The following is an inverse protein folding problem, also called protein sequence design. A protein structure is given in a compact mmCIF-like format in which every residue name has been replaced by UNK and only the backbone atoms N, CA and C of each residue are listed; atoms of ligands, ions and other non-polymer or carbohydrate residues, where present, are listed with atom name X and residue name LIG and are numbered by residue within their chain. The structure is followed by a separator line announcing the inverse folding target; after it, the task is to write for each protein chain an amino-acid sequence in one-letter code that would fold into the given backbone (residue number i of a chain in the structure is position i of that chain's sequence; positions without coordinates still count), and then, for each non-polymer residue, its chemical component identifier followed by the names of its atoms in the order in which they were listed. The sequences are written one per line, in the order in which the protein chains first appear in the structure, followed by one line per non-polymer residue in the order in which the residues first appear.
data_IF_318187959463
#
_entry.id   IF_318187959463
#
_cell.length_a   1.000
_cell.length_b   1.000
_cell.length_c   1.000
_cell.angle_alpha   90.00
_cell.angle_beta   90.00
_cell.angle_gamma   90.00
#
_symmetry.space_group_name_H-M   'P 1'
#
loop_
_entity.id
_entity.type
_entity.pdbx_description
1 polymer ?
#
# COMPACT_ATOMS: atom_id res chain seq x y z
N UNK A 1 -12.79 -36.00 -21.80
CA UNK A 1 -13.26 -35.19 -20.46
C UNK A 1 -11.97 -34.98 -20.32
N UNK A 2 -11.70 -33.96 -20.17
CA UNK A 2 -9.91 -33.30 -20.65
C UNK A 2 -9.33 -32.36 -20.73
N UNK A 3 -10.17 -31.19 -20.67
CA UNK A 3 -9.27 -30.04 -20.49
C UNK A 3 -10.16 -28.60 -19.69
N UNK A 4 -11.44 -29.17 -19.35
CA UNK A 4 -12.00 -28.27 -18.67
C UNK A 4 -11.95 -28.42 -17.40
N UNK A 5 -12.40 -29.53 -16.69
CA UNK A 5 -11.88 -29.49 -15.18
C UNK A 5 -10.43 -29.67 -14.68
N UNK A 6 -9.20 -29.78 -15.67
CA UNK A 6 -8.58 -29.61 -15.85
C UNK A 6 -8.04 -28.06 -15.32
N UNK A 7 -8.61 -27.10 -16.04
CA UNK A 7 -8.87 -25.45 -15.76
C UNK A 7 -9.21 -24.83 -14.86
N UNK A 8 -10.33 -25.90 -14.52
CA UNK A 8 -11.22 -25.37 -13.10
C UNK A 8 -10.40 -25.73 -11.66
N UNK A 9 -9.90 -27.16 -11.93
CA UNK A 9 -8.91 -27.16 -10.79
C UNK A 9 -7.85 -26.24 -10.68
N UNK A 10 -7.03 -26.05 -12.23
CA UNK A 10 -6.24 -25.07 -11.77
C UNK A 10 -6.57 -23.47 -11.75
N UNK A 11 -7.77 -22.58 -12.49
CA UNK A 11 -8.61 -21.94 -11.54
C UNK A 11 -8.27 -21.87 -9.61
N UNK A 12 -9.06 -22.91 -9.72
CA UNK A 12 -8.78 -22.80 -8.04
C UNK A 12 -8.19 -22.97 -7.20
N UNK A 13 -6.80 -23.78 -7.94
CA UNK A 13 -5.40 -23.48 -7.07
C UNK A 13 -4.72 -22.53 -6.85
N UNK A 14 -5.17 -21.94 -8.00
CA UNK A 14 -3.81 -20.46 -8.26
C UNK A 14 -5.02 -19.32 -6.93
N UNK A 15 -6.46 -19.53 -7.19
CA UNK A 15 -7.33 -18.93 -6.32
C UNK A 15 -6.45 -19.19 -4.43
N UNK A 16 -6.64 -20.49 -4.18
CA UNK A 16 -6.05 -20.88 -2.83
C UNK A 16 -4.97 -19.96 -2.55
N UNK A 17 -3.97 -20.16 -3.85
CA UNK A 17 -2.68 -19.54 -3.53
C UNK A 17 -2.63 -18.27 -3.28
N UNK A 18 -3.28 -17.62 -4.06
CA UNK A 18 -3.92 -16.23 -4.30
C UNK A 18 -4.40 -15.84 -2.89
N UNK A 19 -5.25 -16.47 -2.29
CA UNK A 19 -5.60 -16.06 -0.83
C UNK A 19 -4.39 -16.00 -0.15
N UNK A 20 -3.78 -17.10 0.03
CA UNK A 20 -2.65 -17.58 1.32
C UNK A 20 -1.79 -16.14 1.34
N UNK A 21 -1.61 -15.78 -0.13
CA UNK A 21 -0.11 -14.34 -0.49
C UNK A 21 -0.71 -13.42 0.04
N UNK A 22 -2.40 -13.38 -0.47
CA UNK A 22 -2.97 -12.00 0.17
C UNK A 22 -2.62 -12.41 1.43
N UNK A 23 -3.08 -12.82 2.35
CA UNK A 23 -2.88 -12.96 4.15
C UNK A 23 -1.87 -13.06 4.59
N UNK A 24 -1.03 -13.74 4.15
CA UNK A 24 0.93 -13.42 4.15
C UNK A 24 1.28 -12.14 4.47
N UNK A 25 0.45 -11.58 2.75
CA UNK A 25 1.15 -9.92 3.13
C UNK A 25 0.66 -9.00 4.01
N UNK A 26 -0.89 -9.44 4.35
CA UNK A 26 -1.33 -8.81 5.52
C UNK A 26 -0.86 -9.09 7.03
N UNK A 27 -0.65 -10.28 7.00
CA UNK A 27 0.49 -10.10 8.41
C UNK A 27 1.77 -9.25 8.24
N UNK A 28 2.60 -9.74 7.08
CA UNK A 28 3.39 -8.79 6.68
C UNK A 28 3.20 -6.99 7.05
N UNK A 29 2.40 -6.93 6.59
CA UNK A 29 1.90 -5.44 6.47
C UNK A 29 1.62 -5.04 7.74
N UNK A 30 0.97 -5.48 8.73
CA UNK A 30 0.69 -5.74 10.13
C UNK A 30 2.15 -5.00 11.21
N UNK A 31 2.97 -5.61 10.75
CA UNK A 31 4.32 -6.27 11.47
C UNK A 31 4.86 -5.06 11.16
N UNK A 32 4.54 -3.85 10.06
CA UNK A 32 5.41 -2.49 10.08
C UNK A 32 4.63 -1.74 11.18
N UNK A 33 3.88 -1.20 11.81
CA UNK A 33 3.69 -0.25 12.87
C UNK A 33 4.83 -0.58 14.30
N UNK A 34 4.69 -2.29 14.09
CA UNK A 34 6.03 -2.85 15.38
C UNK A 34 7.25 -2.50 15.26
N UNK A 35 7.22 -2.78 13.97
CA UNK A 35 8.99 -2.27 13.49
C UNK A 35 9.34 -0.90 13.81
N UNK A 36 8.43 -0.06 12.92
CA UNK A 36 8.59 1.47 13.35
C UNK A 36 8.54 2.22 14.72
N UNK A 37 7.35 1.43 15.19
CA UNK A 37 7.42 2.01 16.78
C UNK A 37 8.86 1.39 17.82
N UNK A 38 9.60 0.41 17.17
CA UNK A 38 10.77 -0.50 18.21
C UNK A 38 11.72 0.92 17.32
N UNK A 39 12.17 0.71 15.95
CA UNK A 39 13.41 1.81 15.41
C UNK A 39 12.67 3.17 16.36
N UNK A 40 11.95 3.46 16.26
CA UNK A 40 11.63 5.47 16.71
C UNK A 40 11.85 4.89 18.93
N UNK A 41 11.65 3.50 19.34
CA UNK A 41 11.97 3.59 20.94
C UNK A 41 14.04 3.67 20.78
N UNK A 42 14.45 3.62 19.76
CA UNK A 42 15.96 3.28 19.96
C UNK A 42 16.44 4.65 19.12
N UNK A 43 15.61 5.38 18.82
CA UNK A 43 16.06 7.35 18.68
C UNK A 43 16.12 6.73 17.18
N UNK A 44 15.75 6.43 16.28
CA UNK A 44 15.85 5.76 14.98
C UNK A 44 15.15 7.35 14.26
N UNK A 45 15.57 8.06 13.80
CA UNK A 45 14.65 8.46 12.45
C UNK A 45 13.96 7.92 11.40
N UNK A 46 12.94 9.01 11.44
CA UNK A 46 11.46 8.57 10.78
C UNK A 46 12.59 7.93 9.02
N UNK A 47 13.71 9.03 8.34
CA UNK A 47 14.00 8.88 6.91
C UNK A 47 14.96 7.82 7.24
N UNK A 48 15.37 7.42 8.47
CA UNK A 48 16.44 6.26 8.59
C UNK A 48 15.39 4.79 8.19
N UNK A 49 14.63 4.73 8.70
CA UNK A 49 13.50 3.64 8.86
C UNK A 49 13.09 3.75 7.60
N UNK A 50 12.27 4.18 6.88
CA UNK A 50 12.14 4.31 5.17
C UNK A 50 13.41 3.82 4.92
N UNK A 51 14.51 4.26 4.58
CA UNK A 51 15.46 4.12 3.99
C UNK A 51 15.70 2.53 4.24
N UNK A 52 15.77 2.30 5.52
CA UNK A 52 16.33 0.65 5.73
C UNK A 52 14.91 -0.31 5.49
N UNK A 53 13.69 0.16 5.22
CA UNK A 53 12.67 -0.76 4.93
C UNK A 53 13.33 -0.76 2.97
N UNK A 54 13.07 -0.01 2.25
CA UNK A 54 13.77 0.15 1.53
C UNK A 54 14.64 -0.44 0.60
N UNK A 55 15.44 -0.65 1.24
CA UNK A 55 17.29 -0.89 1.17
C UNK A 55 17.00 -2.48 1.58
N UNK A 56 16.74 -2.99 2.76
CA UNK A 56 16.33 -4.54 2.36
C UNK A 56 15.27 -5.03 1.44
N UNK A 57 14.37 -4.73 1.02
CA UNK A 57 13.82 -4.94 0.47
C UNK A 57 14.38 -4.95 -0.91
N UNK A 58 15.52 -3.98 -1.17
CA UNK A 58 16.07 -4.34 -2.62
C UNK A 58 17.14 -5.49 -2.46
N UNK A 59 17.42 -5.02 -1.25
CA UNK A 59 18.79 -6.34 -0.98
C UNK A 59 18.53 -7.70 -1.19
N UNK A 60 17.20 -8.36 -0.96
CA UNK A 60 16.28 -9.53 -0.54
C UNK A 60 15.88 -9.81 -2.20
N UNK A 61 15.41 -8.76 -2.86
CA UNK A 61 14.93 -8.42 -4.47
C UNK A 61 16.51 -8.94 -5.32
N UNK A 62 17.16 -8.49 -5.38
CA UNK A 62 18.48 -8.61 -6.06
C UNK A 62 18.93 -10.43 -6.13
N UNK A 63 19.41 -10.94 -5.17
CA UNK A 63 19.62 -12.39 -5.46
C UNK A 63 18.23 -13.11 -5.93
N UNK A 64 17.16 -12.77 -5.77
CA UNK A 64 15.90 -13.44 -6.73
C UNK A 64 16.14 -13.32 -7.93
N UNK A 65 16.32 -11.97 -8.46
CA UNK A 65 16.15 -11.21 -9.80
C UNK A 65 17.58 -12.15 -10.43
N UNK A 66 18.37 -12.18 -9.63
CA UNK A 66 20.19 -12.69 -10.26
C UNK A 66 19.87 -14.32 -10.71
N UNK A 67 18.81 -14.84 -9.59
CA UNK A 67 18.41 -16.73 -9.48
C UNK A 67 18.00 -16.69 -11.01
N UNK A 68 16.47 -15.76 -11.20
CA UNK A 68 15.73 -16.25 -12.08
C UNK A 68 15.65 -15.49 -13.36
N UNK A 69 16.79 -14.85 -13.84
CA UNK A 69 17.56 -14.35 -14.91
C UNK A 69 18.39 -13.82 -15.11
N UNK A 70 19.43 -14.19 -14.18
CA UNK A 70 20.68 -13.38 -14.28
C UNK A 70 21.10 -11.68 -14.72
N UNK A 71 21.88 -11.00 -15.09
CA UNK A 71 22.13 -9.95 -14.88
C UNK A 71 21.64 -9.24 -16.43
N UNK A 72 21.09 -10.08 -16.90
CA UNK A 72 19.72 -9.48 -18.35
C UNK A 72 18.57 -9.10 -17.31
N UNK A 73 18.51 -8.95 -16.42
CA UNK A 73 16.92 -8.61 -15.90
C UNK A 73 17.27 -7.15 -15.48
N UNK A 74 18.72 -6.96 -14.87
CA UNK A 74 19.14 -5.47 -14.80
C UNK A 74 19.29 -4.62 -16.61
N UNK A 75 19.31 -5.43 -16.92
CA UNK A 75 19.07 -4.30 -18.58
C UNK A 75 17.80 -3.66 -18.92
N UNK A 76 17.78 -2.38 -18.42
CA UNK A 76 16.64 -1.49 -18.26
C UNK A 76 17.01 -0.69 -19.41
N UNK A 77 16.06 -0.09 -20.53
CA UNK A 77 15.66 0.93 -21.06
C UNK A 77 15.83 2.15 -20.77
N UNK A 78 16.71 3.19 -20.73
CA UNK A 78 16.61 4.88 -20.54
C UNK A 78 15.14 4.89 -19.88
N UNK A 79 13.94 4.64 -20.48
CA UNK A 79 12.64 4.97 -20.33
C UNK A 79 11.77 4.08 -19.20
N UNK A 80 12.43 2.79 -19.28
CA UNK A 80 12.11 2.12 -18.51
C UNK A 80 12.38 2.85 -16.94
N UNK A 81 14.04 2.64 -16.75
CA UNK A 81 14.61 3.79 -15.73
C UNK A 81 14.35 4.61 -15.28
N UNK A 82 13.54 5.92 -15.91
CA UNK A 82 12.72 6.83 -16.06
C UNK A 82 11.09 6.73 -15.24
N UNK A 83 10.89 5.61 -15.48
CA UNK A 83 9.74 4.74 -14.93
C UNK A 83 9.34 4.14 -13.47
N UNK A 84 10.61 3.95 -13.76
CA UNK A 84 10.89 3.09 -12.21
C UNK A 84 11.65 4.60 -11.15
N UNK A 85 12.37 5.45 -11.78
CA UNK A 85 12.69 6.51 -10.99
C UNK A 85 11.29 6.93 -10.19
N UNK A 86 10.52 7.54 -11.36
CA UNK A 86 9.12 8.14 -11.36
C UNK A 86 8.55 7.46 -10.47
N UNK A 87 7.93 6.21 -10.36
CA UNK A 87 7.53 4.93 -9.40
C UNK A 87 7.93 5.47 -8.28
N UNK A 88 9.48 5.17 -8.14
CA UNK A 88 9.78 5.55 -6.67
C UNK A 88 10.42 6.74 -5.85
N UNK A 89 10.04 7.61 -6.45
CA UNK A 89 9.88 9.06 -5.90
C UNK A 89 8.55 9.31 -5.76
N UNK A 90 7.56 9.18 -6.28
CA UNK A 90 6.18 9.54 -6.20
C UNK A 90 5.16 8.92 -5.35
N UNK A 91 5.44 7.47 -5.79
CA UNK A 91 4.53 6.61 -5.14
C UNK A 91 5.32 6.15 -3.70
N UNK A 92 6.58 5.74 -3.44
CA UNK A 92 7.15 5.07 -2.72
C UNK A 92 8.17 6.16 -1.75
N UNK A 93 8.48 7.29 -1.89
CA UNK A 93 9.35 8.55 -1.09
C UNK A 93 7.88 9.41 -0.58
N UNK A 94 7.33 9.74 -1.63
CA UNK A 94 6.79 10.67 -0.76
C UNK A 94 5.48 10.25 -0.41
N UNK A 95 4.92 8.66 -0.35
CA UNK A 95 4.21 7.91 0.44
C UNK A 95 4.40 8.06 1.62
N UNK A 96 5.65 7.10 1.69
CA UNK A 96 6.58 6.99 2.99
C UNK A 96 6.23 8.53 4.04
N UNK A 97 6.75 9.09 3.33
CA UNK A 97 6.97 10.49 4.27
C UNK A 97 5.37 11.42 4.25
N UNK A 98 4.69 10.95 3.84
CA UNK A 98 3.33 11.50 3.85
C UNK A 98 2.86 10.49 5.20
N UNK A 99 2.99 9.01 5.12
CA UNK A 99 2.25 8.09 5.79
C UNK A 99 2.88 7.94 6.93
N UNK A 100 4.23 8.18 7.76
CA UNK A 100 4.97 8.74 8.99
C UNK A 100 4.63 9.81 9.51
N UNK A 101 4.73 10.80 8.83
CA UNK A 101 4.36 12.39 9.50
C UNK A 101 2.65 11.92 9.89
N UNK A 102 1.99 11.41 9.23
CA UNK A 102 0.48 11.24 9.32
C UNK A 102 0.36 10.33 11.01
N UNK A 103 1.40 9.10 11.14
CA UNK A 103 1.39 8.41 12.01
C UNK A 103 1.98 8.84 13.26
N UNK A 104 3.26 9.82 12.97
CA UNK A 104 3.66 11.18 14.27
C UNK A 104 2.78 12.18 14.72
N UNK A 105 1.98 12.12 13.81
CA UNK A 105 0.27 13.47 14.34
C UNK A 105 -0.78 12.68 14.58
N UNK A 106 -1.14 11.85 14.12
CA UNK A 106 -2.99 10.96 14.29
C UNK A 106 -2.58 9.82 15.10
N UNK A 107 -1.50 8.96 15.09
CA UNK A 107 -1.52 7.82 15.54
C UNK A 107 -1.35 6.41 14.29
N UNK A 108 -0.82 5.36 14.80
CA UNK A 108 -0.90 4.49 13.79
C UNK A 108 -2.29 3.60 13.44
N UNK A 109 -2.66 3.57 14.26
CA UNK A 109 -4.64 3.20 13.95
C UNK A 109 -5.15 4.33 13.16
N UNK A 110 -4.83 5.68 13.05
CA UNK A 110 -5.63 6.52 12.60
C UNK A 110 -5.47 6.54 11.08
N UNK A 111 -3.41 6.88 11.13
CA UNK A 111 -2.95 6.83 9.97
C UNK A 111 -3.35 5.85 8.76
N UNK A 112 -3.32 4.32 9.39
CA UNK A 112 -3.73 3.18 8.31
C UNK A 112 -5.09 3.10 8.39
N UNK A 113 -5.85 3.98 8.54
CA UNK A 113 -7.24 4.30 8.27
C UNK A 113 -7.32 4.96 7.46
N UNK A 114 -6.77 6.05 7.00
CA UNK A 114 -6.57 7.31 6.62
C UNK A 114 -6.16 6.46 5.06
N UNK A 115 -4.77 5.93 5.46
CA UNK A 115 -3.95 5.02 4.01
C UNK A 115 -5.31 4.23 3.21
N UNK A 116 -6.32 3.22 4.30
CA UNK A 116 -7.16 2.49 3.30
C UNK A 116 -8.30 3.60 2.86
N UNK A 117 -8.31 4.60 2.48
CA UNK A 117 -9.12 5.69 1.50
C UNK A 117 -8.35 5.15 -0.02
N UNK A 118 -7.12 4.08 0.02
CA UNK A 118 -6.45 4.30 -1.19
C UNK A 118 -7.22 3.89 -2.16
N UNK A 119 -8.14 2.50 -1.83
CA UNK A 119 -9.28 1.49 -3.31
C UNK A 119 -9.91 2.77 -3.76
N UNK A 120 -10.50 4.20 -3.22
CA UNK A 120 -11.26 5.12 -3.37
C UNK A 120 -10.45 5.74 -4.57
N UNK A 121 -9.37 5.82 -4.41
CA UNK A 121 -8.13 6.81 -5.55
C UNK A 121 -8.01 5.92 -6.72
N UNK A 122 -7.52 4.72 -6.09
CA UNK A 122 -7.65 3.65 -6.83
C UNK A 122 -8.88 2.97 -8.27
N UNK A 123 -9.79 3.25 -7.62
CA UNK A 123 -11.21 2.84 -8.36
C UNK A 123 -11.33 4.31 -9.23
N UNK A 124 -10.54 5.80 -8.85
CA UNK A 124 -11.47 6.66 -9.17
C UNK A 124 -10.17 7.07 -10.77
N UNK A 125 -8.89 6.59 -10.18
CA UNK A 125 -7.62 6.25 -11.06
C UNK A 125 -7.84 5.44 -12.22
N UNK A 126 -8.18 4.06 -12.07
CA UNK A 126 -8.35 3.07 -13.11
C UNK A 126 -9.61 3.86 -13.42
N UNK A 127 -10.62 4.36 -13.76
CA UNK A 127 -11.39 4.87 -14.39
C UNK A 127 -10.81 6.11 -15.69
N UNK A 128 -9.92 7.08 -14.72
CA UNK A 128 -9.38 8.00 -15.77
C UNK A 128 -8.15 7.30 -16.39
N UNK A 129 -7.28 6.45 -15.97
CA UNK A 129 -6.21 6.16 -16.93
C UNK A 129 -6.76 4.57 -17.78
N UNK A 130 -7.42 3.89 -16.92
CA UNK A 130 -7.88 2.61 -17.93
C UNK A 130 -8.92 3.08 -18.42
N UNK A 131 -10.13 3.64 -17.99
CA UNK A 131 -11.63 3.67 -18.91
C UNK A 131 -12.34 2.69 -18.68
N UNK A 132 -11.86 1.89 -16.92
CA UNK A 132 -13.00 0.86 -17.15
C UNK A 132 -14.30 1.35 -16.26
N UNK A 133 -14.65 0.64 -16.82
CA UNK A 133 -16.47 0.91 -16.47
C UNK A 133 -16.50 0.42 -14.86
N UNK A 134 -16.98 1.51 -13.89
CA UNK A 134 -17.41 1.70 -12.11
C UNK A 134 -18.96 1.19 -12.47
N UNK A 135 -19.21 -0.47 -11.93
CA UNK A 135 -19.89 -0.61 -11.71
C UNK A 135 -20.89 -0.65 -10.63
N UNK A 136 -22.35 -0.83 -10.34
CA UNK A 136 -23.01 -0.07 -9.13
C UNK A 136 -22.53 -0.89 -7.51
N UNK A 137 -22.15 -2.31 -7.88
CA UNK A 137 -21.61 -3.02 -6.46
C UNK A 137 -20.36 -2.08 -6.43
N UNK A 138 -19.01 -1.69 -7.24
CA UNK A 138 -17.81 -1.08 -6.64
C UNK A 138 -18.55 0.52 -6.14
N UNK A 139 -19.38 1.28 -6.65
CA UNK A 139 -20.21 2.85 -5.90
C UNK A 139 -20.55 2.34 -4.40
N UNK A 140 -21.25 0.70 -4.29
CA UNK A 140 -21.97 0.84 -2.89
C UNK A 140 -20.25 0.16 -1.78
N UNK A 141 -19.29 -0.05 -2.74
CA UNK A 141 -18.09 -0.55 -1.98
C UNK A 141 -17.50 0.43 -1.94
N UNK A 142 -17.46 1.63 -1.99
CA UNK A 142 -16.67 3.19 -1.96
C UNK A 142 -17.49 3.66 -1.10
N UNK A 143 -18.47 4.16 -1.31
CA UNK A 143 -19.41 4.44 -0.17
C UNK A 143 -19.17 3.83 1.52
N UNK A 144 -19.63 2.53 1.12
CA UNK A 144 -19.73 1.67 2.96
C UNK A 144 -17.71 1.65 3.21
N UNK A 145 -16.64 1.87 2.31
CA UNK A 145 -15.31 2.16 2.37
C UNK A 145 -15.10 3.54 3.41
N UNK A 146 -15.72 4.79 2.82
CA UNK A 146 -15.38 6.04 3.19
C UNK A 146 -16.12 6.19 4.75
N UNK A 147 -17.43 5.72 4.48
CA UNK A 147 -17.93 5.72 5.79
C UNK A 147 -17.27 4.87 6.62
N UNK A 148 -17.04 3.70 6.76
CA UNK A 148 -16.03 2.94 8.01
C UNK A 148 -15.03 3.73 8.22
N UNK A 149 -13.97 4.11 6.93
CA UNK A 149 -12.83 5.51 7.19
C UNK A 149 -13.46 6.51 8.56
N UNK A 150 -14.25 6.96 8.08
CA UNK A 150 -14.87 8.21 8.91
C UNK A 150 -15.17 8.03 10.15
N UNK A 151 -16.46 7.03 10.26
CA UNK A 151 -16.44 6.07 11.79
C UNK A 151 -15.44 6.06 12.41
N UNK A 152 -14.50 5.35 11.81
CA UNK A 152 -12.85 4.89 12.64
C UNK A 152 -12.17 6.05 12.92
N UNK A 153 -12.20 6.88 12.45
CA UNK A 153 -11.09 7.98 12.51
C UNK A 153 -11.83 8.61 13.74
N UNK A 154 -13.31 9.72 13.73
CA UNK A 154 -14.04 10.14 14.37
C UNK A 154 -14.46 9.17 15.72
N UNK A 155 -13.81 7.92 16.11
CA UNK A 155 -14.58 6.81 16.93
C UNK A 155 -15.63 7.52 17.55
N UNK A 156 -16.51 7.67 16.51
CA UNK A 156 -17.87 7.93 17.20
C UNK A 156 -17.82 9.36 17.85
N UNK A 157 -17.22 10.10 18.39
CA UNK A 157 -17.49 10.88 18.94
C UNK A 157 -16.38 12.55 18.28
N UNK A 158 -17.44 13.23 17.25
CA UNK A 158 -17.10 14.57 17.00
C UNK A 158 -15.86 15.70 17.88
N UNK A 159 -16.56 15.62 19.15
CA UNK A 159 -16.37 16.72 20.45
C UNK A 159 -14.96 16.76 20.44
N UNK A 160 -14.27 15.56 20.57
CA UNK A 160 -12.97 15.26 21.31
C UNK A 160 -11.90 15.12 20.01
N UNK A 161 -12.36 15.56 18.82
CA UNK A 161 -11.38 15.29 17.79
C UNK A 161 -9.91 16.38 17.90
N UNK A 162 -8.92 15.71 18.95
CA UNK A 162 -7.53 16.31 18.94
C UNK A 162 -6.41 15.44 17.78
N UNK A 163 -7.35 15.30 16.77
CA UNK A 163 -7.00 14.87 15.40
C UNK A 163 -6.09 16.19 14.83
N UNK A 164 -4.75 16.09 14.58
CA UNK A 164 -4.00 17.56 13.74
C UNK A 164 -4.68 17.19 12.45
N UNK A 165 -4.50 18.46 12.09
CA UNK A 165 -5.35 18.77 10.75
C UNK A 165 -4.38 18.84 9.36
N UNK A 166 -2.97 18.86 9.90
CA UNK A 166 -1.74 18.34 9.29
C UNK A 166 -1.91 16.87 8.98
N UNK A 167 -2.17 15.57 10.27
CA UNK A 167 -1.88 14.42 9.95
C UNK A 167 -2.92 14.15 8.99
N UNK A 168 -4.11 14.45 9.13
CA UNK A 168 -4.96 14.23 8.56
C UNK A 168 -4.99 14.23 6.94
N UNK A 169 -4.45 15.03 6.31
CA UNK A 169 -4.10 15.90 5.14
C UNK A 169 -3.04 14.47 5.02
N UNK A 170 -1.89 14.58 6.08
CA UNK A 170 -0.84 13.67 5.17
C UNK A 170 -1.16 12.37 4.91
N UNK A 171 -2.17 11.88 5.74
CA UNK A 171 -2.86 10.50 5.73
C UNK A 171 -3.82 10.17 4.38
N UNK A 172 -4.23 10.94 4.17
CA UNK A 172 -5.06 10.54 2.73
C UNK A 172 -4.10 11.28 1.56
N UNK A 173 -3.16 12.17 1.67
CA UNK A 173 -2.10 12.10 0.64
C UNK A 173 -1.27 10.98 0.62
N UNK A 174 -1.33 9.96 1.81
CA UNK A 174 -0.40 8.70 1.52
C UNK A 174 -1.51 7.52 0.98
N UNK A 175 -3.19 7.76 0.83
CA UNK A 175 -3.48 7.64 0.47
C UNK A 175 -3.56 7.27 -1.16
N UNK A 176 -3.75 8.80 -1.62
CA UNK A 176 -3.27 8.83 -2.98
C UNK A 176 -2.35 8.51 -3.31
N UNK A 177 -1.07 8.60 -2.79
CA UNK A 177 0.05 8.11 -3.22
C UNK A 177 0.63 6.82 -3.60
N UNK A 178 -0.23 5.90 -2.82
CA UNK A 178 -0.20 4.51 -2.96
C UNK A 178 -1.14 3.63 -3.99
N UNK A 179 -1.90 4.84 -4.45
CA UNK A 179 -2.47 4.41 -5.67
C UNK A 179 -2.67 4.57 -7.17
#
# INVERSE_FOLDING_TARGET
MNKITQFTKQLISVDNIGYLMVFAAGCLWGTIGLFVNLMRSVGADTSLTAFMRLFMGALILIPIMLHKGGLSMFKIDKRGLSQCFMLGILSQALFNYCYITSIGSVGVATASILLYTAPVFVCIMSRIFFKESIGRIKIFALIINITGCFLMVTGGNLSNLKLSTAGIFFGIAAGFLYS
#
